data_IF_024248512103
#
_entry.id   IF_024248512103
#
_cell.length_a   1.000
_cell.length_b   1.000
_cell.length_c   1.000
_cell.angle_alpha   90.00
_cell.angle_beta   90.00
_cell.angle_gamma   90.00
#
_symmetry.space_group_name_H-M   'P 1'
#
loop_
_entity.id
_entity.type
_entity.pdbx_description
1 polymer ?
#
# COMPACT_ATOMS: atom_id res chain seq x y z
N UNK A 1 32.13 10.66 -1.61
CA UNK A 1 33.58 10.29 -2.36
C UNK A 1 32.59 8.86 -3.62
N UNK A 2 32.02 8.93 -4.27
CA UNK A 2 30.81 8.60 -4.72
C UNK A 2 31.04 6.66 -4.26
N UNK A 3 29.80 6.43 -3.76
CA UNK A 3 29.73 4.84 -3.10
C UNK A 3 29.84 3.88 -4.72
N UNK A 4 30.92 3.61 -5.37
CA UNK A 4 31.06 2.52 -6.41
C UNK A 4 31.24 1.07 -6.11
N UNK A 5 30.84 0.42 -5.02
CA UNK A 5 31.13 -0.74 -4.15
C UNK A 5 30.23 -1.55 -5.10
N UNK A 6 29.12 -1.28 -5.50
CA UNK A 6 28.31 -1.68 -5.78
C UNK A 6 28.38 -2.89 -7.34
N UNK A 7 29.45 -2.89 -7.54
CA UNK A 7 30.31 -3.72 -8.47
C UNK A 7 30.46 -4.63 -8.06
N UNK A 8 30.51 -6.13 -8.86
CA UNK A 8 30.69 -7.26 -8.37
C UNK A 8 32.42 -7.25 -8.53
N UNK A 9 32.94 -6.65 -9.55
CA UNK A 9 34.52 -6.24 -10.26
C UNK A 9 35.13 -5.82 -8.89
N UNK A 10 34.51 -4.78 -8.35
CA UNK A 10 34.89 -3.69 -7.60
C UNK A 10 35.31 -4.64 -5.86
N UNK A 11 34.01 -5.40 -5.70
CA UNK A 11 34.21 -6.21 -4.28
C UNK A 11 35.41 -7.34 -5.03
N UNK A 12 35.27 -8.02 -5.64
CA UNK A 12 35.98 -9.09 -6.13
C UNK A 12 38.27 -7.75 -6.16
N UNK A 13 38.18 -7.29 -6.22
CA UNK A 13 39.51 -6.31 -6.36
C UNK A 13 39.89 -5.56 -4.80
N UNK A 14 38.69 -5.66 -4.43
CA UNK A 14 38.86 -5.30 -3.03
C UNK A 14 39.76 -6.24 -2.00
N UNK A 15 38.99 -7.35 -2.02
CA UNK A 15 39.12 -9.02 -1.53
C UNK A 15 40.59 -9.43 -1.96
N UNK A 16 40.92 -9.24 -3.36
CA UNK A 16 42.59 -9.45 -3.61
C UNK A 16 43.56 -8.80 -2.85
N UNK A 17 43.05 -7.29 -2.54
CA UNK A 17 43.81 -6.28 -2.58
C UNK A 17 44.30 -6.55 -0.75
N UNK A 18 43.06 -6.63 -0.11
CA UNK A 18 42.82 -6.89 1.50
C UNK A 18 42.98 -8.34 1.56
N UNK A 19 43.03 -9.31 1.09
CA UNK A 19 43.64 -10.26 1.59
C UNK A 19 42.51 -11.36 1.77
N UNK A 20 41.69 -11.17 1.39
CA UNK A 20 40.43 -12.14 2.14
C UNK A 20 39.64 -12.95 0.93
N UNK A 21 38.99 -13.63 0.84
CA UNK A 21 38.10 -14.63 0.21
C UNK A 21 36.52 -14.23 -0.08
N UNK A 22 35.68 -13.68 -1.14
CA UNK A 22 34.41 -13.67 -0.83
C UNK A 22 33.70 -14.72 -1.36
N UNK A 23 32.41 -15.23 -0.46
CA UNK A 23 31.97 -15.99 -1.05
C UNK A 23 30.32 -15.09 -0.72
N UNK A 24 29.91 -15.65 -1.72
CA UNK A 24 28.23 -15.64 -2.29
C UNK A 24 27.65 -16.41 -0.88
N UNK A 25 26.85 -15.55 -0.37
CA UNK A 25 26.19 -16.65 0.83
C UNK A 25 24.80 -15.70 1.56
N UNK A 26 24.01 -16.39 1.63
CA UNK A 26 23.20 -15.95 2.83
C UNK A 26 22.73 -15.95 3.88
N UNK A 27 22.57 -15.58 5.08
CA UNK A 27 22.25 -15.75 6.37
C UNK A 27 20.90 -15.21 6.74
N UNK A 28 20.09 -16.17 7.91
CA UNK A 28 19.30 -15.97 8.22
C UNK A 28 19.06 -15.50 9.75
N UNK A 29 18.85 -14.08 9.20
CA UNK A 29 19.19 -13.96 10.67
C UNK A 29 17.66 -13.82 11.20
N UNK A 30 17.72 -14.79 12.14
CA UNK A 30 16.82 -15.16 13.23
C UNK A 30 17.86 -15.05 14.78
N UNK A 31 18.96 -14.63 14.60
CA UNK A 31 20.02 -14.57 15.84
C UNK A 31 19.55 -13.26 16.29
N UNK A 32 19.12 -13.94 18.02
CA UNK A 32 18.98 -13.18 18.97
C UNK A 32 19.81 -11.62 18.57
N UNK A 33 19.28 -10.54 18.91
CA UNK A 33 19.42 -9.48 18.84
C UNK A 33 20.84 -9.09 19.25
N UNK A 34 21.50 -10.08 20.54
CA UNK A 34 22.32 -9.06 21.14
C UNK A 34 23.74 -9.80 21.10
N UNK A 35 23.63 -10.83 20.01
CA UNK A 35 24.80 -11.46 18.73
C UNK A 35 25.03 -10.66 17.37
N UNK A 36 24.24 -9.29 16.75
CA UNK A 36 24.63 -8.66 16.04
C UNK A 36 25.25 -7.18 15.50
N UNK A 37 26.05 -6.96 15.32
CA UNK A 37 26.83 -6.15 15.59
C UNK A 37 26.85 -5.24 14.03
N UNK A 38 26.38 -3.73 13.55
CA UNK A 38 26.38 -3.49 12.20
C UNK A 38 27.20 -2.79 12.47
N UNK A 39 28.34 -2.02 11.31
CA UNK A 39 29.40 -1.70 11.26
C UNK A 39 28.79 -0.51 9.83
N UNK A 40 28.17 1.08 10.11
CA UNK A 40 27.54 1.08 9.07
C UNK A 40 28.96 2.07 7.84
N UNK A 41 29.79 2.19 7.91
CA UNK A 41 30.60 3.13 7.06
C UNK A 41 31.71 1.53 6.14
N UNK A 42 31.00 1.53 5.34
CA UNK A 42 31.61 0.30 4.89
C UNK A 42 33.29 0.26 4.93
N UNK A 43 34.15 1.13 4.71
CA UNK A 43 35.57 1.34 4.89
C UNK A 43 36.11 0.65 6.32
N UNK A 44 35.37 1.26 7.33
CA UNK A 44 35.57 1.03 8.62
C UNK A 44 35.35 -0.49 8.63
N UNK A 45 34.10 -1.02 8.08
CA UNK A 45 33.80 -2.47 8.17
C UNK A 45 34.96 -3.19 7.38
N UNK A 46 35.27 -3.17 6.44
CA UNK A 46 36.56 -3.61 5.45
C UNK A 46 37.48 -3.64 5.77
N UNK A 47 38.07 -2.10 6.94
CA UNK A 47 39.38 -2.57 7.87
C UNK A 47 39.02 -3.14 9.06
N UNK A 48 38.09 -3.37 9.64
CA UNK A 48 38.15 -4.42 10.65
C UNK A 48 37.81 -5.51 10.75
N UNK A 49 36.94 -5.95 9.44
CA UNK A 49 37.40 -7.55 8.64
C UNK A 49 38.61 -7.92 8.79
N UNK A 50 39.45 -7.41 8.14
CA UNK A 50 41.01 -7.27 8.12
C UNK A 50 41.66 -7.60 9.73
N UNK A 51 41.51 -6.24 10.20
CA UNK A 51 41.97 -6.36 11.49
C UNK A 51 41.84 -7.64 12.52
N UNK A 52 40.06 -8.39 12.42
CA UNK A 52 40.11 -9.55 13.24
C UNK A 52 40.39 -10.56 12.71
N UNK A 53 41.07 -10.77 11.81
CA UNK A 53 41.96 -11.70 10.90
C UNK A 53 41.16 -13.08 9.90
N UNK A 54 39.70 -12.40 9.88
CA UNK A 54 38.79 -13.23 8.84
C UNK A 54 39.72 -13.52 7.95
N UNK A 55 39.53 -14.54 7.22
CA UNK A 55 39.67 -14.60 5.64
C UNK A 55 38.53 -14.85 4.71
N UNK A 56 36.86 -14.72 5.39
CA UNK A 56 36.12 -15.07 4.61
C UNK A 56 35.25 -13.87 5.31
N UNK A 57 34.98 -13.26 3.77
CA UNK A 57 33.67 -12.34 3.84
C UNK A 57 32.56 -12.58 3.07
N UNK A 58 31.21 -12.95 3.80
CA UNK A 58 30.13 -13.30 3.09
C UNK A 58 29.30 -11.97 2.42
N UNK A 59 28.66 -12.47 1.35
CA UNK A 59 28.23 -10.94 0.72
C UNK A 59 26.90 -11.81 -0.27
N UNK A 60 26.05 -10.99 -0.42
CA UNK A 60 24.45 -11.19 -1.08
C UNK A 60 24.19 -9.77 -1.87
N UNK A 61 24.12 -9.55 -2.67
CA UNK A 61 22.97 -8.49 -3.37
C UNK A 61 21.54 -8.63 -3.43
N UNK A 62 20.76 -7.12 -2.66
CA UNK A 62 19.31 -7.33 -3.16
C UNK A 62 18.68 -6.44 -4.07
N UNK A 63 17.64 -7.04 -4.41
CA UNK A 63 16.97 -6.46 -6.22
C UNK A 63 15.87 -6.27 -5.79
N UNK A 64 15.45 -5.03 -5.91
CA UNK A 64 13.94 -4.73 -5.56
C UNK A 64 13.32 -4.19 -7.40
N UNK A 65 12.51 -4.79 -7.77
CA UNK A 65 11.53 -4.73 -8.95
C UNK A 65 11.27 -3.60 -9.30
N UNK A 66 11.01 -3.28 -9.96
CA UNK A 66 10.23 -1.43 -10.63
C UNK A 66 8.64 -1.45 -10.09
N UNK A 67 8.23 -2.65 -10.60
CA UNK A 67 6.70 -2.95 -10.13
C UNK A 67 6.53 -2.63 -9.09
N UNK A 68 7.13 -2.77 -8.07
CA UNK A 68 6.86 -2.20 -6.53
C UNK A 68 6.95 -0.46 -6.30
N UNK A 69 7.57 0.25 -7.30
CA UNK A 69 7.35 1.58 -6.99
C UNK A 69 6.93 2.29 -8.57
N UNK A 70 6.28 1.67 -9.64
CA UNK A 70 5.98 2.66 -10.83
C UNK A 70 4.56 2.04 -10.40
N UNK A 71 3.71 3.17 -10.34
CA UNK A 71 2.21 3.53 -9.96
C UNK A 71 1.27 3.33 -11.43
N UNK A 72 0.67 2.11 -11.11
CA UNK A 72 -0.20 1.03 -12.04
C UNK A 72 -1.23 2.14 -12.55
N UNK A 73 -1.64 2.52 -14.11
CA UNK A 73 -2.52 3.28 -14.70
C UNK A 73 -3.97 3.24 -14.22
N UNK A 74 -4.31 2.10 -13.43
CA UNK A 74 -5.91 2.03 -12.99
C UNK A 74 -6.36 3.28 -11.66
N UNK A 75 -4.63 4.25 -11.44
CA UNK A 75 -4.43 4.73 -10.43
C UNK A 75 -5.04 6.01 -10.86
N UNK A 76 -5.40 6.16 -12.45
CA UNK A 76 -5.37 7.91 -12.81
C UNK A 76 -6.81 7.79 -13.07
N UNK A 77 -7.41 6.67 -12.90
CA UNK A 77 -9.32 6.77 -12.88
C UNK A 77 -9.90 6.85 -11.22
N UNK A 78 -9.02 6.29 -10.26
CA UNK A 78 -9.22 5.80 -9.19
C UNK A 78 -10.46 6.69 -8.32
N UNK A 79 -10.19 8.42 -8.76
CA UNK A 79 -10.43 9.18 -8.45
C UNK A 79 -11.84 10.44 -8.87
N UNK A 80 -12.48 11.39 -7.73
CA UNK A 80 -12.73 11.94 -8.62
C UNK A 80 -12.95 13.04 -9.53
N UNK A 81 -13.65 13.27 -10.49
CA UNK A 81 -13.06 14.10 -11.78
C UNK A 81 -12.47 15.49 -11.33
N UNK A 82 -12.91 16.05 -10.21
CA UNK A 82 -12.34 17.74 -9.80
C UNK A 82 -11.01 17.49 -9.55
N UNK A 83 -10.35 16.40 -8.98
CA UNK A 83 -9.34 16.31 -8.25
C UNK A 83 -8.17 15.15 -9.36
N UNK A 84 -9.11 14.59 -10.24
CA UNK A 84 -8.47 12.95 -10.83
C UNK A 84 -7.48 13.50 -11.89
N UNK A 85 -7.41 14.59 -12.68
CA UNK A 85 -6.53 15.37 -13.43
C UNK A 85 -4.98 15.70 -12.87
N UNK A 86 -5.62 16.53 -11.54
CA UNK A 86 -4.13 16.78 -10.70
C UNK A 86 -3.21 15.53 -9.65
N UNK A 87 -4.30 14.62 -9.85
CA UNK A 87 -3.86 13.34 -9.34
C UNK A 87 -3.01 12.20 -10.59
N UNK A 88 -3.44 12.79 -11.44
CA UNK A 88 -2.64 11.91 -12.80
C UNK A 88 -1.41 12.58 -13.30
N UNK A 89 -1.47 13.64 -13.19
CA UNK A 89 -0.36 15.06 -13.27
C UNK A 89 0.80 14.27 -12.43
N UNK A 90 0.35 14.37 -11.37
CA UNK A 90 1.74 13.84 -9.77
C UNK A 90 2.09 12.49 -10.35
N UNK A 91 0.93 11.62 -10.59
CA UNK A 91 1.63 10.01 -11.09
C UNK A 91 2.46 9.96 -12.00
N UNK A 92 2.37 10.97 -13.17
CA UNK A 92 2.72 10.78 -14.56
C UNK A 92 4.48 11.32 -14.02
N UNK A 93 4.16 12.50 -13.03
CA UNK A 93 5.60 13.30 -13.12
C UNK A 93 6.39 12.18 -11.97
N UNK A 94 5.73 11.73 -10.97
CA UNK A 94 6.84 10.55 -10.56
C UNK A 94 7.02 9.25 -11.26
N UNK A 95 5.92 8.65 -12.28
CA UNK A 95 6.41 7.73 -13.06
C UNK A 95 7.69 7.90 -13.56
N UNK A 96 7.81 9.22 -14.27
CA UNK A 96 8.78 9.94 -15.17
C UNK A 96 10.24 9.51 -14.53
N UNK A 97 10.25 9.60 -12.60
CA UNK A 97 11.18 9.79 -11.82
C UNK A 97 11.64 7.96 -11.92
N UNK A 98 10.99 7.10 -11.50
CA UNK A 98 10.90 6.09 -11.81
C UNK A 98 11.27 5.35 -13.17
N UNK A 99 11.14 5.94 -13.90
CA UNK A 99 11.75 5.12 -15.16
C UNK A 99 13.16 5.61 -15.37
N UNK A 100 13.71 6.74 -14.58
CA UNK A 100 14.85 6.89 -14.92
C UNK A 100 15.95 5.85 -14.21
N UNK A 101 15.56 5.47 -13.23
CA UNK A 101 16.50 3.82 -12.02
C UNK A 101 16.56 3.02 -12.90
N UNK A 102 17.70 2.63 -13.06
CA UNK A 102 18.01 1.21 -13.62
C UNK A 102 18.37 0.03 -12.15
N UNK A 103 16.92 -0.19 -12.40
CA UNK A 103 16.47 -1.57 -11.30
C UNK A 103 17.52 -2.51 -11.71
N UNK A 104 18.00 -2.98 -12.73
CA UNK A 104 18.50 -4.28 -13.06
C UNK A 104 19.99 -4.43 -12.39
N UNK A 105 20.26 -2.78 -11.54
CA UNK A 105 21.09 -2.99 -10.78
C UNK A 105 20.69 -3.60 -9.48
N UNK A 106 21.37 -3.71 -8.47
CA UNK A 106 21.36 -4.00 -7.00
C UNK A 106 21.04 -3.07 -6.51
N UNK A 107 20.08 -2.99 -5.55
CA UNK A 107 19.40 -2.15 -4.81
C UNK A 107 20.20 -1.57 -3.18
N UNK A 108 21.04 -3.15 -3.31
CA UNK A 108 21.45 -3.15 -1.75
C UNK A 108 22.77 -4.07 -1.90
N UNK A 109 23.78 -4.11 -0.78
CA UNK A 109 24.85 -4.84 -1.11
C UNK A 109 25.09 -5.29 0.73
N UNK A 110 24.58 -6.48 0.98
CA UNK A 110 24.58 -6.97 1.80
C UNK A 110 26.13 -7.56 2.32
N UNK A 111 26.77 -7.02 3.17
CA UNK A 111 27.86 -8.14 3.61
C UNK A 111 28.07 -8.32 5.20
N UNK A 112 28.75 -9.27 5.15
CA UNK A 112 28.84 -10.09 7.00
C UNK A 112 30.07 -10.88 7.02
N UNK A 113 30.62 -11.07 8.06
CA UNK A 113 31.57 -12.31 8.67
C UNK A 113 31.19 -12.80 10.27
N UNK A 114 31.95 -13.87 10.56
CA UNK A 114 31.11 -14.02 11.71
C UNK A 114 32.35 -14.40 12.39
N UNK A 115 32.43 -13.88 13.76
CA UNK A 115 33.91 -14.00 14.69
C UNK A 115 33.37 -14.36 16.46
N UNK A 116 33.99 -15.30 16.48
CA UNK A 116 33.17 -15.49 18.15
C UNK A 116 32.11 -15.25 18.53
N UNK A 117 31.19 -16.28 17.80
CA UNK A 117 29.73 -16.11 18.05
C UNK A 117 28.75 -14.77 17.35
N UNK A 118 29.80 -13.62 16.95
CA UNK A 118 29.12 -12.46 16.72
C UNK A 118 29.58 -12.57 15.13
N UNK A 119 28.38 -12.03 14.53
CA UNK A 119 27.98 -11.46 13.23
C UNK A 119 28.15 -10.03 13.18
N UNK A 120 29.16 -9.40 12.79
CA UNK A 120 29.62 -8.35 11.80
C UNK A 120 28.94 -8.23 10.90
N UNK A 121 27.88 -7.50 10.53
CA UNK A 121 27.96 -7.03 8.82
C UNK A 121 27.35 -5.40 8.29
N UNK A 122 27.54 -4.72 7.13
CA UNK A 122 27.48 -3.61 6.31
C UNK A 122 26.60 -4.05 5.71
N UNK A 123 25.76 -2.84 5.78
CA UNK A 123 24.33 -2.87 4.68
C UNK A 123 24.80 -1.47 3.66
N UNK A 124 25.37 -1.47 2.88
CA UNK A 124 25.38 -0.69 1.83
C UNK A 124 23.98 -0.72 0.98
N UNK A 125 22.81 0.59 0.44
CA UNK A 125 22.07 1.10 -0.22
C UNK A 125 22.57 2.04 -1.48
N UNK A 126 22.00 1.95 -2.39
CA UNK A 126 21.84 2.59 -3.29
C UNK A 126 20.76 4.07 -3.39
N UNK A 127 21.72 5.17 -3.11
CA UNK A 127 20.84 6.17 -2.85
C UNK A 127 19.54 6.85 -3.68
N UNK A 128 19.92 6.18 -4.82
CA UNK A 128 18.33 6.39 -5.56
C UNK A 128 17.41 5.67 -5.16
N UNK A 129 17.55 4.36 -4.92
CA UNK A 129 16.19 3.24 -4.19
C UNK A 129 15.87 3.67 -2.33
N UNK A 130 16.66 3.61 -1.79
CA UNK A 130 16.56 4.11 -0.01
C UNK A 130 15.45 4.89 0.33
N UNK A 131 15.19 6.19 -0.06
CA UNK A 131 14.11 6.55 0.16
C UNK A 131 12.65 6.75 -0.63
N UNK A 132 12.63 5.67 -1.27
CA UNK A 132 11.61 5.50 -2.19
C UNK A 132 10.64 4.49 -1.62
N UNK A 133 9.13 5.09 -1.86
CA UNK A 133 8.36 4.28 -0.87
C UNK A 133 7.88 3.10 -1.88
N UNK A 134 7.31 2.73 -1.54
CA UNK A 134 6.40 1.52 -2.76
C UNK A 134 5.35 2.44 -2.94
N UNK A 135 4.83 2.16 -4.59
CA UNK A 135 3.50 2.66 -5.32
C UNK A 135 2.37 2.88 -4.26
N UNK A 136 1.57 2.25 -3.39
CA UNK A 136 0.48 1.88 -3.04
C UNK A 136 0.99 2.95 -1.65
N UNK A 137 1.90 3.42 -0.98
CA UNK A 137 2.59 4.77 -0.08
C UNK A 137 2.62 5.72 -0.74
N UNK A 138 3.35 6.27 -2.23
CA UNK A 138 3.61 6.76 -2.67
C UNK A 138 1.79 7.79 -3.11
N UNK A 139 0.92 6.56 -3.30
CA UNK A 139 -0.43 7.42 -3.98
C UNK A 139 -0.94 7.83 -3.15
N UNK A 140 -1.13 7.81 -1.74
CA UNK A 140 -1.59 8.30 -0.60
C UNK A 140 -0.75 9.46 -0.37
N UNK A 141 0.87 9.69 -0.51
CA UNK A 141 1.23 10.91 -0.39
C UNK A 141 0.90 11.77 -1.56
N UNK A 142 0.76 10.98 -2.75
CA UNK A 142 0.09 12.20 -3.57
C UNK A 142 -1.19 12.60 -3.35
N UNK A 143 -2.37 12.01 -3.02
CA UNK A 143 -3.01 11.99 -2.60
C UNK A 143 -3.34 13.39 -1.26
N UNK A 144 -2.31 13.30 -0.11
CA UNK A 144 -2.77 14.18 0.70
C UNK A 144 -1.93 15.39 0.28
N UNK A 145 -0.41 15.94 -1.07
CA UNK A 145 -0.50 16.27 -1.30
C UNK A 145 -1.75 17.43 -2.22
N UNK A 146 -2.54 16.51 -3.31
CA UNK A 146 -3.57 17.05 -3.58
C UNK A 146 -4.34 17.63 -3.31
N UNK A 147 -5.36 16.68 -2.07
CA UNK A 147 -6.05 17.64 -0.98
C UNK A 147 -6.02 18.65 -0.59
N UNK A 148 -4.39 19.15 -0.10
CA UNK A 148 -3.56 20.35 0.36
C UNK A 148 -3.62 21.66 -0.88
N UNK A 149 -3.49 21.13 -1.83
CA UNK A 149 -3.56 22.09 -2.90
C UNK A 149 -4.84 22.20 -3.42
N UNK A 150 -5.65 21.70 -3.52
CA UNK A 150 -7.31 22.03 -3.35
C UNK A 150 -7.94 22.78 -2.31
N UNK A 151 -8.56 23.78 -3.45
CA UNK A 151 -10.03 24.40 -2.64
C UNK A 151 -10.98 24.35 -1.70
N UNK A 152 -10.91 24.53 -0.61
CA UNK A 152 -11.66 24.19 0.40
C UNK A 152 -13.22 24.15 -0.65
N UNK A 153 -13.58 24.85 -1.04
CA UNK A 153 -15.20 25.42 -1.83
C UNK A 153 -15.23 24.06 -2.41
N UNK A 154 -14.36 23.46 -3.38
CA UNK A 154 -14.22 22.29 -4.10
C UNK A 154 -14.21 20.90 -3.54
N UNK A 155 -13.34 20.93 -2.08
CA UNK A 155 -13.39 19.72 -1.39
C UNK A 155 -14.97 19.83 -0.71
N UNK A 156 -15.45 20.66 -0.66
CA UNK A 156 -17.18 20.63 -0.10
C UNK A 156 -18.08 20.01 -0.92
N UNK A 157 -17.54 20.90 -2.57
CA UNK A 157 -18.63 20.18 -3.56
C UNK A 157 -18.39 19.20 -3.93
N UNK A 158 -16.69 18.34 -3.40
CA UNK A 158 -16.54 16.71 -3.86
C UNK A 158 -17.36 16.13 -2.73
N UNK A 159 -17.26 16.21 -1.51
CA UNK A 159 -18.14 15.72 -0.40
C UNK A 159 -19.65 15.83 -0.60
N UNK A 160 -20.49 17.27 -1.31
CA UNK A 160 -21.78 16.95 -1.74
C UNK A 160 -22.11 16.33 -2.62
N UNK A 161 -21.14 16.46 -3.58
CA UNK A 161 -21.65 15.46 -4.92
C UNK A 161 -21.66 13.47 -4.78
N UNK A 162 -20.64 13.37 -3.51
CA UNK A 162 -20.42 11.90 -3.28
C UNK A 162 -21.99 11.25 -2.07
N UNK A 163 -22.08 12.65 -1.33
CA UNK A 163 -23.09 12.15 -0.49
C UNK A 163 -24.80 12.15 -1.42
N UNK A 164 -24.67 13.29 -2.67
CA UNK A 164 -25.83 12.71 -3.22
C UNK A 164 -25.90 12.08 -4.31
N UNK A 165 -24.85 11.89 -4.89
CA UNK A 165 -24.77 10.11 -5.48
C UNK A 165 -24.75 8.63 -4.32
N UNK A 166 -24.33 8.40 -3.32
CA UNK A 166 -24.91 7.88 -2.18
C UNK A 166 -26.20 7.77 -2.26
N UNK A 167 -27.33 9.11 -1.78
CA UNK A 167 -28.62 9.65 -1.48
C UNK A 167 -29.13 8.70 -2.72
N UNK A 168 -29.13 9.20 -4.08
CA UNK A 168 -29.50 8.76 -5.29
C UNK A 168 -29.27 7.10 -5.67
N UNK A 169 -28.60 6.50 -5.42
CA UNK A 169 -28.25 4.73 -5.06
C UNK A 169 -28.77 4.26 -3.71
N UNK A 170 -29.17 4.86 -2.77
CA UNK A 170 -29.65 4.22 -1.60
C UNK A 170 -31.06 4.57 -1.97
N UNK A 171 -31.90 5.54 -2.79
CA UNK A 171 -33.28 5.58 -2.90
C UNK A 171 -33.45 4.67 -4.29
N UNK A 172 -32.67 4.67 -5.22
CA UNK A 172 -32.66 3.54 -6.58
C UNK A 172 -33.24 2.05 -5.78
N UNK A 173 -31.89 1.47 -4.21
CA UNK A 173 -32.53 0.35 -3.80
C UNK A 173 -33.58 0.69 -3.10
N UNK A 174 -34.43 1.78 -2.25
CA UNK A 174 -35.77 1.32 -1.81
C UNK A 174 -36.45 1.24 -2.82
N UNK A 175 -36.69 2.27 -4.07
CA UNK A 175 -37.33 1.27 -5.03
C UNK A 175 -37.60 -0.04 -5.34
N UNK A 176 -36.12 -0.63 -5.66
CA UNK A 176 -36.66 -1.72 -5.69
C UNK A 176 -36.95 -3.15 -4.51
N UNK A 177 -36.98 -2.10 -3.55
CA UNK A 177 -37.34 -2.89 -2.36
C UNK A 177 -38.60 -3.07 -1.66
N UNK A 178 -39.07 -1.88 -2.06
CA UNK A 178 -40.51 -1.32 -2.15
C UNK A 178 -41.76 -1.77 -3.70
N UNK A 179 -40.89 -3.00 -4.63
CA UNK A 179 -41.62 -3.49 -5.54
C UNK A 179 -41.55 -4.90 -5.11
N UNK A 180 -40.49 -5.34 -3.99
CA UNK A 180 -40.08 -6.11 -4.10
C UNK A 180 -41.77 -6.89 -2.98
N UNK A 181 -42.27 -8.11 -3.56
CA UNK A 181 -43.78 -8.67 -2.46
C UNK A 181 -43.47 -9.03 -1.53
N UNK A 182 -42.42 -9.79 -1.12
CA UNK A 182 -41.44 -10.44 0.07
C UNK A 182 -41.74 -9.25 0.47
N UNK A 183 -41.42 -8.11 0.65
CA UNK A 183 -41.48 -6.89 1.92
C UNK A 183 -42.66 -6.34 2.39
N UNK A 184 -43.70 -6.10 0.90
CA UNK A 184 -44.85 -6.22 1.22
C UNK A 184 -45.34 -6.98 2.21
N UNK A 185 -44.94 -8.35 2.15
CA UNK A 185 -45.68 -8.88 2.68
C UNK A 185 -45.00 -9.14 4.44
N UNK A 186 -43.74 -8.58 4.59
CA UNK A 186 -43.31 -8.33 5.61
C UNK A 186 -43.68 -7.86 7.05
N UNK A 187 -45.13 -7.08 7.34
CA UNK A 187 -46.03 -6.64 7.77
C UNK A 187 -45.17 -6.26 9.45
N UNK A 188 -44.68 -7.57 10.06
CA UNK A 188 -44.25 -7.58 11.26
C UNK A 188 -42.63 -7.35 11.52
N UNK A 189 -42.08 -6.93 12.83
CA UNK A 189 -40.15 -6.90 12.73
C UNK A 189 -40.15 -7.85 12.82
N UNK A 190 -40.48 -9.17 13.35
CA UNK A 190 -39.69 -10.31 12.45
C UNK A 190 -39.74 -10.83 11.36
N UNK A 191 -40.88 -10.89 10.67
CA UNK A 191 -40.51 -10.99 9.10
C UNK A 191 -39.70 -9.84 8.53
N UNK A 192 -39.49 -8.59 8.87
CA UNK A 192 -38.61 -7.56 8.36
C UNK A 192 -37.08 -8.10 8.43
N UNK A 193 -36.97 -8.70 9.80
CA UNK A 193 -35.46 -9.22 10.15
C UNK A 193 -34.99 -10.78 8.86
N UNK A 194 -36.07 -11.22 8.77
CA UNK A 194 -35.76 -12.59 8.05
C UNK A 194 -35.53 -11.90 6.25
N UNK A 195 -36.89 -10.86 5.88
CA UNK A 195 -36.48 -10.06 4.80
C UNK A 195 -34.88 -9.63 4.82
N UNK A 196 -34.89 -8.77 5.61
CA UNK A 196 -33.58 -7.87 5.69
C UNK A 196 -32.44 -9.19 5.40
N UNK A 197 -32.54 -10.00 6.07
CA UNK A 197 -30.91 -11.28 5.94
C UNK A 197 -31.00 -11.80 4.59
N UNK A 198 -32.53 -12.43 4.30
CA UNK A 198 -32.45 -12.38 2.94
C UNK A 198 -31.83 -11.83 2.07
N UNK A 199 -32.85 -10.87 1.46
CA UNK A 199 -32.16 -9.91 0.57
C UNK A 199 -30.68 -9.42 0.35
N UNK A 200 -30.34 -9.10 1.59
CA UNK A 200 -28.89 -8.95 1.70
C UNK A 200 -27.81 -9.54 1.40
N UNK A 201 -27.96 -11.27 1.93
CA UNK A 201 -27.48 -12.04 1.91
C UNK A 201 -27.60 -12.59 -0.15
N UNK A 202 -28.49 -12.08 -0.81
CA UNK A 202 -28.51 -12.23 -1.95
C UNK A 202 -27.95 -11.15 -3.09
N UNK A 203 -27.68 -10.23 -2.20
CA UNK A 203 -27.46 -8.58 -2.73
C UNK A 203 -26.26 -8.09 -2.06
N UNK A 204 -25.57 -8.62 -2.06
CA UNK A 204 -24.11 -8.70 -0.94
C UNK A 204 -23.58 -6.83 -1.55
N UNK A 205 -23.35 -6.30 -2.40
CA UNK A 205 -22.83 -5.03 -3.11
C UNK A 205 -24.00 -4.02 -2.76
N UNK A 206 -25.18 -4.04 -2.25
CA UNK A 206 -25.77 -2.97 -1.51
C UNK A 206 -25.36 -2.82 0.23
N UNK A 207 -24.52 -3.60 0.79
CA UNK A 207 -24.22 -3.92 1.77
C UNK A 207 -23.36 -2.34 2.25
N UNK A 208 -22.11 -2.64 1.01
CA UNK A 208 -21.38 -1.25 1.23
C UNK A 208 -22.01 -0.50 1.22
N UNK A 209 -22.65 -0.39 0.12
CA UNK A 209 -24.01 0.92 -0.08
C UNK A 209 -24.64 1.52 1.09
N UNK A 210 -24.92 0.49 2.03
CA UNK A 210 -25.62 1.18 3.48
C UNK A 210 -24.44 1.83 4.17
N UNK A 211 -23.50 1.16 4.35
CA UNK A 211 -22.56 1.78 5.19
C UNK A 211 -21.82 2.91 4.93
N UNK A 212 -22.14 3.23 3.47
CA UNK A 212 -21.74 4.38 3.20
C UNK A 212 -22.20 5.54 3.40
N UNK A 213 -23.90 4.85 3.15
CA UNK A 213 -25.53 5.87 4.06
C UNK A 213 -25.65 5.81 5.19
N UNK A 214 -24.27 5.45 6.16
CA UNK A 214 -24.72 5.54 7.47
C UNK A 214 -25.32 4.70 7.91
N UNK A 215 -25.53 3.51 7.39
CA UNK A 215 -26.33 2.26 7.85
C UNK A 215 -25.45 1.18 8.30
N UNK A 216 -25.12 1.19 10.02
CA UNK A 216 -24.54 0.26 10.70
C UNK A 216 -24.79 -0.97 10.27
N UNK A 217 -26.13 -1.21 10.21
CA UNK A 217 -26.69 -2.85 9.86
C UNK A 217 -27.81 -2.79 8.83
N UNK A 218 -28.08 -3.41 7.73
CA UNK A 218 -29.23 -3.56 7.00
C UNK A 218 -30.61 -3.86 7.34
N UNK A 219 -30.63 -4.18 8.35
CA UNK A 219 -32.52 -4.23 9.28
C UNK A 219 -32.72 -2.88 9.76
N UNK A 220 -31.86 -2.23 9.97
CA UNK A 220 -32.18 -0.74 10.58
C UNK A 220 -32.57 0.33 8.98
N UNK A 221 -32.19 -0.01 8.35
CA UNK A 221 -32.57 0.54 7.01
C UNK A 221 -34.08 0.04 6.35
N UNK A 222 -34.10 -0.94 6.71
CA UNK A 222 -35.01 -2.08 6.40
C UNK A 222 -36.47 -1.71 7.41
N UNK A 223 -36.15 -1.43 8.54
CA UNK A 223 -37.27 -0.60 9.20
C UNK A 223 -37.67 1.08 9.28
N UNK A 224 -36.26 1.84 8.58
CA UNK A 224 -36.65 2.83 8.36
C UNK A 224 -37.65 3.23 7.01
N UNK A 225 -37.39 2.64 5.73
CA UNK A 225 -37.66 2.58 4.73
C UNK A 225 -39.20 1.76 5.20
N UNK A 226 -39.77 0.86 5.67
CA UNK A 226 -40.78 0.67 6.22
C UNK A 226 -41.86 1.10 6.72
N UNK A 227 -41.16 2.09 8.15
CA UNK A 227 -41.69 3.52 8.25
C UNK A 227 -42.61 4.58 7.11
N UNK A 228 -41.31 4.45 6.04
CA UNK A 228 -41.91 5.35 4.55
C UNK A 228 -42.75 4.60 3.92
N UNK A 229 -42.36 3.44 3.68
CA UNK A 229 -43.45 2.60 2.87
C UNK A 229 -45.10 3.01 3.68
N UNK A 230 -45.19 2.73 4.78
CA UNK A 230 -46.65 2.87 5.21
C UNK A 230 -46.77 4.04 5.13
N UNK A 231 -46.12 5.22 5.32
CA UNK A 231 -46.78 6.47 5.61
C UNK A 231 -47.05 7.29 3.56
N UNK A 232 -46.42 6.00 2.63
CA UNK A 232 -46.94 6.41 1.36
C UNK A 232 -48.37 5.18 0.79
N UNK A 233 -49.09 4.50 1.45
CA UNK A 233 -49.74 4.23 1.95
C UNK A 233 -49.87 2.99 1.27
N UNK A 234 -48.32 2.28 0.89
CA UNK A 234 -47.79 1.34 -0.63
C UNK A 234 -48.62 -0.20 0.40
N UNK A 235 -48.70 -0.35 1.57
CA UNK A 235 -49.13 -1.21 2.39
C UNK A 235 -50.39 -1.90 2.29
N UNK A 236 -50.93 -1.22 0.81
CA UNK A 236 -52.51 -1.55 0.78
C UNK A 236 -52.61 -2.90 -0.21
#
# INVERSE_FOLDING_TARGET
MGYQLWLKENLKNIAETKGFSLINGRTHINSEKDTLIEIPNLDEFLDFHVHVENKLLFYSYSYDPKENYIIPDEYHQKYEKEIQEQVSQKINEYNKIIDKIDFDKPSAVFMYYIKEGFLFFNVTEREEIVDLLEYEDMVDVILEEVVQETPEEMLEEIKSQRKNKIDKEVNELKEIIFDDPKFKNATNASLRKVYSSQFFEENREYIELLRHADYYHPSIFIEDIWREFKQKGLHK
#
